data_IF_629522924695
#
_entry.id   IF_629522924695
#
_cell.length_a   1.000
_cell.length_b   1.000
_cell.length_c   1.000
_cell.angle_alpha   90.00
_cell.angle_beta   90.00
_cell.angle_gamma   90.00
#
_symmetry.space_group_name_H-M   'P 1'
#
loop_
_entity.id
_entity.type
_entity.pdbx_description
1 polymer ?
#
# COMPACT_ATOMS: atom_id res chain seq x y z
N UNK A 1 2.27 18.37 -18.16
CA UNK A 1 1.69 17.60 -17.30
C UNK A 1 2.57 16.87 -16.25
N UNK A 2 2.41 17.49 -14.89
CA UNK A 2 3.42 17.33 -14.01
C UNK A 2 4.59 15.88 -13.72
N UNK A 3 5.95 15.93 -13.22
CA UNK A 3 6.28 14.97 -13.41
C UNK A 3 5.84 14.26 -11.79
N UNK A 4 5.84 12.88 -11.85
CA UNK A 4 6.00 12.15 -10.53
C UNK A 4 6.47 12.34 -9.19
N UNK A 5 7.75 12.73 -9.92
CA UNK A 5 8.66 13.75 -8.29
C UNK A 5 8.06 14.65 -8.13
N UNK A 6 7.51 15.62 -8.81
CA UNK A 6 6.75 16.46 -8.43
C UNK A 6 6.10 16.58 -7.47
N UNK A 7 4.82 16.25 -8.25
CA UNK A 7 3.84 15.91 -7.48
C UNK A 7 4.07 15.16 -6.04
N UNK A 8 4.97 14.52 -5.75
CA UNK A 8 4.90 13.57 -4.54
C UNK A 8 6.49 14.36 -3.89
N UNK A 9 7.22 15.63 -4.21
CA UNK A 9 8.42 16.07 -3.51
C UNK A 9 9.53 14.70 -3.58
N UNK A 10 9.64 14.15 -4.33
CA UNK A 10 10.49 13.08 -4.56
C UNK A 10 11.77 14.44 -5.17
N UNK A 11 12.56 14.24 -4.02
CA UNK A 11 13.96 14.98 -3.81
C UNK A 11 15.21 14.69 -4.87
N UNK A 12 15.24 13.49 -4.97
CA UNK A 12 16.38 12.19 -5.77
C UNK A 12 15.60 11.46 -6.26
N UNK A 13 16.68 10.82 -7.63
CA UNK A 13 16.35 9.67 -8.22
C UNK A 13 16.80 8.69 -7.04
N UNK A 14 17.86 8.55 -6.39
CA UNK A 14 17.94 7.91 -5.29
C UNK A 14 17.07 7.42 -4.63
N UNK A 15 16.20 8.66 -4.41
CA UNK A 15 14.99 8.16 -3.27
C UNK A 15 13.90 7.47 -4.45
N UNK A 16 13.99 8.01 -5.58
CA UNK A 16 12.98 6.69 -6.80
C UNK A 16 13.28 5.49 -6.85
N UNK A 17 14.50 5.01 -6.79
CA UNK A 17 15.36 3.64 -6.65
C UNK A 17 14.97 3.34 -5.33
N UNK A 18 14.72 3.72 -4.40
CA UNK A 18 14.78 2.96 -2.82
C UNK A 18 13.04 2.65 -2.68
N UNK A 19 12.01 3.66 -3.54
CA UNK A 19 10.51 3.19 -3.37
C UNK A 19 10.30 2.25 -4.54
N UNK A 20 10.94 1.90 -5.61
CA UNK A 20 11.02 0.77 -6.33
C UNK A 20 11.17 -0.31 -5.77
N UNK A 21 12.30 -0.58 -5.06
CA UNK A 21 12.46 -1.39 -4.04
C UNK A 21 12.02 -1.46 -3.30
N UNK A 22 11.15 -1.06 -2.49
CA UNK A 22 10.30 -1.21 -1.41
C UNK A 22 8.74 -1.97 -2.17
N UNK A 23 8.59 -1.02 -3.26
CA UNK A 23 7.44 -1.61 -3.91
C UNK A 23 7.32 -2.81 -4.66
N UNK A 24 8.85 -3.46 -4.75
CA UNK A 24 8.87 -4.92 -5.46
C UNK A 24 8.87 -6.28 -4.17
N UNK A 25 9.69 -5.42 -3.40
CA UNK A 25 9.37 -6.15 -1.70
C UNK A 25 8.24 -6.11 -1.40
N UNK A 26 7.20 -5.38 -1.16
CA UNK A 26 5.92 -5.59 -1.00
C UNK A 26 4.86 -6.06 -1.39
N UNK A 27 5.04 -5.98 -3.22
CA UNK A 27 4.39 -6.61 -4.10
C UNK A 27 4.78 -8.08 -4.15
N UNK A 28 5.86 -8.34 -3.94
CA UNK A 28 6.64 -9.94 -4.11
C UNK A 28 5.57 -10.04 -2.61
N UNK A 29 6.31 -9.97 -1.23
CA UNK A 29 5.62 -10.40 -0.20
C UNK A 29 3.76 -10.37 -0.35
N UNK A 30 3.17 -9.73 -0.50
CA UNK A 30 2.03 -9.51 -0.48
C UNK A 30 0.84 -10.51 -1.37
N UNK A 31 1.67 -10.78 -2.81
CA UNK A 31 1.62 -12.24 -3.15
C UNK A 31 1.68 -13.19 -2.99
N UNK A 32 2.68 -13.48 -1.84
CA UNK A 32 3.11 -14.81 -0.99
C UNK A 32 2.22 -14.60 0.00
N UNK A 33 2.14 -13.98 0.55
CA UNK A 33 1.02 -13.63 1.51
C UNK A 33 -0.58 -14.25 2.01
N UNK A 34 -0.46 -13.88 0.41
CA UNK A 34 -2.41 -14.01 0.00
C UNK A 34 -2.92 -14.95 -0.16
N UNK A 35 -1.74 -16.32 -0.48
CA UNK A 35 -2.06 -17.85 0.03
C UNK A 35 -2.40 -18.08 1.06
N UNK A 36 -1.82 -18.08 2.22
CA UNK A 36 -2.10 -18.33 3.70
C UNK A 36 -3.38 -17.48 4.04
N UNK A 37 -3.29 -16.57 3.67
CA UNK A 37 -4.52 -15.70 3.96
C UNK A 37 -6.23 -16.18 3.51
N UNK A 38 -6.10 -16.82 1.99
CA UNK A 38 -6.92 -17.37 1.23
C UNK A 38 -7.15 -18.68 2.13
N UNK A 39 -5.78 -19.38 2.26
CA UNK A 39 -6.70 -20.36 2.82
C UNK A 39 -6.94 -20.86 4.72
N UNK A 40 -6.63 -19.27 5.07
CA UNK A 40 -7.35 -19.28 7.04
C UNK A 40 -8.48 -18.47 6.64
N UNK A 41 -8.90 -17.72 5.72
CA UNK A 41 -10.16 -17.67 5.38
C UNK A 41 -11.03 -18.63 4.66
N UNK A 42 -10.96 -19.71 4.57
CA UNK A 42 -11.84 -20.74 4.10
C UNK A 42 -12.09 -20.16 2.88
N UNK A 43 -11.50 -19.16 2.27
CA UNK A 43 -11.68 -19.13 0.19
C UNK A 43 -10.83 -20.50 -0.35
N UNK A 44 -12.07 -20.72 -0.61
CA UNK A 44 -11.36 -21.99 -1.72
C UNK A 44 -11.24 -21.84 -2.81
N UNK A 45 -11.15 -21.89 -4.04
CA UNK A 45 -10.85 -21.58 -5.13
C UNK A 45 -12.42 -22.64 -5.86
N UNK A 46 -12.61 -23.51 -5.28
CA UNK A 46 -13.99 -24.50 -5.90
C UNK A 46 -15.29 -23.55 -5.40
N UNK A 47 -15.85 -22.79 -4.28
CA UNK A 47 -16.43 -22.00 -3.74
C UNK A 47 -16.60 -20.81 -4.70
N UNK A 48 -15.76 -20.20 -5.13
CA UNK A 48 -15.87 -18.63 -5.26
C UNK A 48 -15.76 -18.09 -6.82
N UNK A 49 -15.15 -19.85 -8.19
CA UNK A 49 -15.37 -19.60 -9.24
C UNK A 49 -14.76 -18.57 -9.83
N UNK A 50 -14.83 -17.05 -10.78
CA UNK A 50 -14.39 -16.34 -10.91
C UNK A 50 -14.43 -14.73 -10.01
N UNK A 51 -15.35 -15.45 -8.69
CA UNK A 51 -15.15 -14.37 -7.92
C UNK A 51 -14.07 -14.52 -6.59
N UNK A 52 -12.85 -15.58 -7.04
CA UNK A 52 -11.96 -15.49 -6.22
C UNK A 52 -10.89 -14.75 -6.33
N UNK A 53 -10.81 -14.27 -7.70
CA UNK A 53 -9.47 -13.51 -7.59
C UNK A 53 -9.89 -11.65 -7.09
N UNK A 54 -11.05 -11.50 -7.54
CA UNK A 54 -11.08 -10.01 -7.35
C UNK A 54 -11.23 -9.94 -5.94
N UNK A 55 -11.78 -10.68 -4.99
CA UNK A 55 -12.07 -11.21 -3.76
C UNK A 55 -10.56 -11.32 -2.86
N UNK A 56 -9.92 -12.11 -3.27
CA UNK A 56 -8.42 -12.12 -3.01
C UNK A 56 -7.58 -11.11 -3.12
N UNK A 57 -7.76 -10.61 -3.96
CA UNK A 57 -7.09 -9.05 -4.39
C UNK A 57 -7.66 -8.07 -3.41
N UNK A 58 -9.24 -8.02 -2.50
CA UNK A 58 -9.56 -7.10 -1.75
C UNK A 58 -8.81 -7.26 -0.39
N UNK A 59 -8.82 -8.88 0.10
CA UNK A 59 -8.32 -9.04 1.17
C UNK A 59 -6.64 -9.14 1.25
N UNK A 60 -6.06 -8.97 -0.01
CA UNK A 60 -4.72 -8.81 0.46
C UNK A 60 -4.30 -7.17 0.38
N UNK A 61 -5.36 -6.47 0.03
CA UNK A 61 -5.48 -5.00 0.07
C UNK A 61 -4.83 -4.18 1.05
N UNK A 62 -5.45 -4.49 2.11
CA UNK A 62 -5.30 -4.37 3.36
C UNK A 62 -4.18 -4.25 4.14
N UNK A 63 -3.86 -5.89 3.43
CA UNK A 63 -2.03 -5.72 4.22
C UNK A 63 -1.31 -5.32 3.20
N UNK A 64 -1.72 -5.49 2.10
CA UNK A 64 -0.29 -4.82 1.32
C UNK A 64 0.01 -3.10 1.77
N UNK A 65 -1.32 -2.08 1.89
CA UNK A 65 -1.29 -1.01 2.94
C UNK A 65 -0.04 -1.21 3.95
N UNK A 66 -0.19 -2.15 4.93
CA UNK A 66 0.38 -2.05 5.90
C UNK A 66 1.80 -2.56 5.88
N UNK A 67 2.29 -3.09 4.76
CA UNK A 67 3.08 -3.69 4.49
C UNK A 67 4.24 -2.28 3.74
N UNK A 68 3.49 -1.90 2.91
CA UNK A 68 4.19 -0.77 2.26
C UNK A 68 4.66 0.50 3.34
N UNK A 69 3.68 0.23 4.50
CA UNK A 69 3.91 1.29 5.44
C UNK A 69 5.10 0.81 6.27
N UNK A 70 5.08 -0.15 6.48
CA UNK A 70 5.88 -0.72 7.38
C UNK A 70 7.73 -1.21 6.37
N UNK A 71 7.21 -1.69 5.34
CA UNK A 71 8.87 -1.68 4.53
C UNK A 71 9.38 -0.46 3.87
N UNK A 72 8.34 0.50 3.98
CA UNK A 72 8.59 2.32 4.14
C UNK A 72 9.10 2.29 5.30
N UNK A 73 9.16 2.48 6.13
CA UNK A 73 9.89 2.74 7.38
C UNK A 73 10.93 1.93 7.62
N UNK A 74 11.30 0.84 6.92
CA UNK A 74 12.45 0.37 7.14
C UNK A 74 13.27 0.84 6.64
N UNK A 75 13.06 1.36 4.92
CA UNK A 75 14.11 1.93 4.02
C UNK A 75 13.76 3.66 4.68
N UNK A 76 13.07 4.38 5.52
CA UNK A 76 13.40 5.42 5.82
C UNK A 76 12.69 6.39 5.09
N UNK A 77 11.48 5.68 3.77
CA UNK A 77 10.89 6.46 3.34
C UNK A 77 8.86 6.73 3.86
N UNK A 78 9.22 6.18 5.66
CA UNK A 78 7.68 6.35 6.17
C UNK A 78 7.15 7.21 5.40
N UNK A 79 7.43 8.76 5.73
CA UNK A 79 6.61 10.02 5.51
C UNK A 79 5.93 9.47 4.00
N UNK A 80 6.70 9.52 3.01
CA UNK A 80 6.71 9.32 1.62
C UNK A 80 5.18 8.57 1.38
N UNK A 81 5.93 7.08 2.14
CA UNK A 81 4.72 6.05 1.97
C UNK A 81 3.20 6.41 2.53
N UNK A 82 3.01 6.60 3.75
CA UNK A 82 2.33 7.18 4.92
C UNK A 82 1.57 8.27 4.13
N UNK A 83 2.58 9.26 3.57
CA UNK A 83 0.94 10.04 2.61
C UNK A 83 0.35 9.63 0.76
N UNK A 84 1.36 8.51 0.41
CA UNK A 84 1.11 7.68 -0.62
C UNK A 84 -0.26 7.21 -0.14
N UNK A 85 -0.02 6.31 1.08
CA UNK A 85 -1.67 5.57 1.80
C UNK A 85 -2.78 6.43 1.66
N UNK A 86 -2.72 7.30 2.86
CA UNK A 86 -3.29 8.17 3.41
C UNK A 86 -4.26 8.64 1.85
N UNK A 87 -3.22 9.37 0.92
CA UNK A 87 -4.00 9.82 -0.58
C UNK A 87 -4.55 8.52 -1.41
N UNK A 88 -4.25 7.27 -1.38
CA UNK A 88 -4.95 6.10 -1.71
C UNK A 88 -6.05 6.22 -0.95
N UNK A 89 -5.84 5.64 0.12
CA UNK A 89 -7.32 5.41 1.13
C UNK A 89 -8.40 6.58 0.96
N UNK A 90 -8.13 8.13 0.76
CA UNK A 90 -8.82 9.09 0.51
C UNK A 90 -9.50 9.48 -1.14
N UNK A 91 -8.72 8.55 -2.25
CA UNK A 91 -9.04 8.36 -2.92
C UNK A 91 -9.90 7.01 -2.92
N UNK A 92 -9.63 5.86 -2.36
CA UNK A 92 -11.10 4.98 -2.81
C UNK A 92 -12.13 4.74 -1.51
N UNK A 93 -12.56 6.45 -1.18
CA UNK A 93 -13.45 7.18 -0.23
C UNK A 93 -13.51 6.29 1.28
N UNK A 94 -12.32 5.16 1.54
CA UNK A 94 -12.00 4.86 2.60
C UNK A 94 -10.81 6.13 3.93
N UNK A 95 -10.93 6.99 3.27
CA UNK A 95 -10.25 8.40 3.94
C UNK A 95 -11.43 8.76 5.13
N UNK A 96 -12.65 7.70 6.05
CA UNK A 96 -12.96 8.09 6.94
C UNK A 96 -12.53 6.83 8.19
N UNK A 97 -11.73 5.90 7.76
CA UNK A 97 -10.50 5.14 8.21
C UNK A 97 -9.09 5.98 8.79
N UNK A 98 -8.90 6.98 8.20
CA UNK A 98 -7.97 7.68 8.42
C UNK A 98 -7.86 8.88 10.03
N UNK A 99 -7.31 8.17 10.62
CA UNK A 99 -6.93 9.15 11.79
C UNK A 99 -7.32 10.89 11.29
N UNK A 100 -7.66 11.66 11.91
CA UNK A 100 -7.97 13.07 11.19
C UNK A 100 -6.87 13.56 11.77
N UNK A 101 -5.62 13.81 10.39
CA UNK A 101 -4.37 14.81 10.62
C UNK A 101 -4.98 16.26 11.02
N UNK A 102 -4.38 16.41 12.30
CA UNK A 102 -4.34 17.87 13.28
C UNK A 102 -3.36 18.66 12.41
N UNK A 103 -3.61 19.74 11.72
CA UNK A 103 -3.46 20.90 10.99
C UNK A 103 -2.30 21.47 11.77
N UNK A 104 -1.27 20.80 12.30
CA UNK A 104 -0.10 21.42 13.09
C UNK A 104 0.97 20.55 13.13
N UNK A 105 2.05 20.49 12.09
CA UNK A 105 3.16 20.44 12.38
C UNK A 105 4.18 20.58 10.99
N UNK A 106 3.43 22.06 10.35
CA UNK A 106 4.30 22.54 9.97
C UNK A 106 4.73 24.12 10.21
N UNK A 107 5.59 24.47 11.65
CA UNK A 107 5.74 25.75 11.84
C UNK A 107 7.27 25.74 12.19
#
# INVERSE_FOLDING_TARGET
>A
MQSFKQRWGIASNFQLTLIFIVFAITGSASAWLSKPVCQWLGITDADWGFWFTPVRLLLIFPIYQLLLVGIGFLFGQFNFFWNFEKKMLRSMRLGFLLPKEDPKKDS
#
